data_IF_876931139320
#
_entry.id   IF_876931139320
#
_cell.length_a   1.000
_cell.length_b   1.000
_cell.length_c   1.000
_cell.angle_alpha   90.00
_cell.angle_beta   90.00
_cell.angle_gamma   90.00
#
_symmetry.space_group_name_H-M   'P 1'
#
loop_
_entity.id
_entity.type
_entity.pdbx_description
1 polymer ?
#
# COMPACT_ATOMS: atom_id res chain seq x y z
N UNK A 1 -1.28 29.54 -14.27
CA UNK A 1 -0.94 29.61 -12.66
C UNK A 1 -0.76 28.25 -11.99
N UNK A 2 0.64 27.71 -11.92
CA UNK A 2 1.36 26.56 -11.72
C UNK A 2 1.06 26.52 -10.47
N UNK A 3 -0.05 25.77 -9.67
CA UNK A 3 -0.03 25.43 -8.34
C UNK A 3 0.84 24.27 -7.98
N UNK A 4 1.12 24.75 -7.11
CA UNK A 4 2.24 23.03 -6.57
C UNK A 4 0.79 22.39 -6.09
N UNK A 5 0.89 20.84 -6.24
CA UNK A 5 0.14 20.32 -5.83
C UNK A 5 -0.35 20.64 -3.81
N UNK A 6 -1.72 20.70 -3.71
CA UNK A 6 -2.14 21.20 -2.29
C UNK A 6 -1.80 20.39 -1.05
N UNK A 7 -0.91 18.75 -1.80
CA UNK A 7 -0.66 17.90 -0.94
C UNK A 7 0.73 18.45 -0.17
N UNK A 8 0.66 18.10 0.74
CA UNK A 8 2.26 18.53 1.71
C UNK A 8 3.14 16.92 1.47
N UNK A 9 4.46 17.11 1.04
CA UNK A 9 4.99 16.28 0.78
C UNK A 9 6.33 16.27 1.55
N UNK A 10 6.71 14.70 2.54
CA UNK A 10 7.18 14.71 3.10
C UNK A 10 9.06 14.98 2.57
N UNK A 11 9.82 15.69 2.72
CA UNK A 11 11.27 16.06 1.76
C UNK A 11 11.70 15.18 1.87
N UNK A 12 11.78 13.80 2.90
CA UNK A 12 12.63 12.69 2.32
C UNK A 12 12.21 11.98 0.87
N UNK A 13 10.67 11.76 0.18
CA UNK A 13 9.93 11.75 -0.39
C UNK A 13 10.77 11.67 -2.17
N UNK A 14 11.42 12.94 -1.85
CA UNK A 14 12.39 13.41 -3.40
C UNK A 14 13.72 12.63 -3.62
N UNK A 15 14.13 12.16 -2.47
CA UNK A 15 15.54 11.81 -2.28
C UNK A 15 15.70 10.42 -2.25
N UNK A 16 14.32 9.44 -1.87
CA UNK A 16 14.23 8.58 -1.41
C UNK A 16 14.63 7.29 -2.80
N UNK A 17 15.39 6.17 -2.68
CA UNK A 17 15.41 5.47 -3.15
C UNK A 17 14.56 3.91 -2.67
N UNK A 18 13.99 3.22 -3.67
CA UNK A 18 13.21 2.19 -3.20
C UNK A 18 13.10 0.98 -4.28
N UNK A 19 12.99 -0.28 -3.99
CA UNK A 19 12.50 -1.21 -4.74
C UNK A 19 12.51 -2.32 -4.16
N UNK A 20 11.18 -2.79 -3.67
CA UNK A 20 10.49 -3.89 -2.92
C UNK A 20 11.16 -5.06 -3.31
N UNK A 21 10.96 -5.71 -2.23
CA UNK A 21 11.71 -7.51 -2.13
C UNK A 21 11.05 -7.93 -1.24
N UNK A 22 9.86 -8.58 -1.21
CA UNK A 22 9.23 -9.41 -0.69
C UNK A 22 9.85 -10.71 0.14
N UNK A 23 11.05 -11.39 -0.83
CA UNK A 23 11.19 -12.60 -0.53
C UNK A 23 12.36 -12.69 1.30
N UNK A 24 13.25 -11.00 0.52
CA UNK A 24 14.25 -10.29 2.02
C UNK A 24 13.23 -9.99 3.01
N UNK A 25 12.33 -9.24 3.05
CA UNK A 25 11.00 -9.15 4.34
C UNK A 25 9.77 -9.41 4.11
N UNK A 26 9.79 -10.79 3.59
CA UNK A 26 8.62 -11.96 4.18
C UNK A 26 7.26 -10.92 3.96
N UNK A 27 7.30 -9.96 3.25
CA UNK A 27 5.72 -10.02 3.13
C UNK A 27 5.27 -8.52 4.49
N UNK A 28 6.78 -7.99 5.70
CA UNK A 28 6.22 -7.37 6.57
C UNK A 28 5.13 -6.02 6.23
N UNK A 29 5.35 -5.80 5.48
CA UNK A 29 3.95 -4.68 5.24
C UNK A 29 2.41 -5.36 5.20
N UNK A 30 2.17 -6.47 5.08
CA UNK A 30 1.11 -6.72 5.38
C UNK A 30 1.18 -7.54 6.83
N UNK A 31 2.05 -7.85 7.85
CA UNK A 31 1.98 -8.49 8.81
C UNK A 31 2.51 -7.80 10.10
N UNK A 32 2.66 -6.13 9.39
CA UNK A 32 3.28 -4.86 10.75
C UNK A 32 1.97 -5.25 12.18
N UNK A 33 2.74 -5.37 13.18
CA UNK A 33 2.17 -5.90 14.64
C UNK A 33 1.47 -4.51 14.58
N UNK A 34 -0.17 -4.92 14.78
CA UNK A 34 -1.52 -3.61 14.59
C UNK A 34 -2.30 -4.12 14.73
N UNK A 35 -3.64 -3.59 15.85
CA UNK A 35 -5.03 -4.01 15.54
C UNK A 35 -5.44 -3.30 14.03
N UNK A 36 -5.15 -2.48 13.61
CA UNK A 36 -5.72 -1.88 12.13
C UNK A 36 -4.76 -2.55 11.12
N UNK A 37 -5.49 -2.63 10.42
CA UNK A 37 -5.08 -2.93 8.89
C UNK A 37 -5.18 -2.06 7.83
N UNK A 38 -5.02 -2.09 7.03
CA UNK A 38 -5.03 -1.05 5.35
C UNK A 38 -6.58 -0.21 5.69
N UNK A 39 -5.85 1.07 5.96
CA UNK A 39 -6.95 2.26 5.94
C UNK A 39 -8.19 1.94 4.39
N UNK A 40 -9.12 1.96 4.03
CA UNK A 40 -10.09 1.36 3.37
C UNK A 40 -11.07 3.18 2.76
N UNK A 41 -10.95 3.80 1.53
CA UNK A 41 -12.16 4.32 1.13
C UNK A 41 -13.49 3.74 1.26
N UNK A 42 -14.32 4.30 1.00
CA UNK A 42 -15.99 2.99 0.94
C UNK A 42 -16.31 2.79 -0.66
N UNK A 43 -15.63 3.14 -1.23
CA UNK A 43 -15.73 2.85 -3.09
C UNK A 43 -14.53 1.46 -3.12
N UNK A 44 -13.54 1.34 -2.00
CA UNK A 44 -12.85 0.25 -1.93
C UNK A 44 -13.38 -1.22 -1.33
N UNK A 45 -14.22 -0.80 -0.05
CA UNK A 45 -15.36 -1.80 0.37
C UNK A 45 -16.32 -2.48 -0.60
N UNK A 46 -16.69 -1.81 -1.55
CA UNK A 46 -17.30 -2.28 -2.52
C UNK A 46 -16.83 -3.10 -3.56
N UNK A 47 -15.27 -3.13 -3.76
CA UNK A 47 -14.83 -3.74 -4.32
C UNK A 47 -14.00 -5.19 -3.78
N UNK A 48 -13.92 -4.47 -3.07
CA UNK A 48 -13.51 -5.77 -1.53
C UNK A 48 -14.50 -6.75 -1.59
N UNK A 49 -15.75 -6.37 -1.14
CA UNK A 49 -17.15 -7.38 -1.17
C UNK A 49 -17.14 -8.17 -2.72
N UNK A 50 -17.23 -7.60 -3.49
CA UNK A 50 -17.21 -8.26 -4.72
C UNK A 50 -15.94 -9.14 -4.57
N UNK A 51 -14.54 -8.64 -4.64
CA UNK A 51 -13.71 -9.37 -4.87
C UNK A 51 -13.38 -10.91 -3.97
N UNK A 52 -14.28 -10.44 -2.98
CA UNK A 52 -14.58 -11.58 -1.42
C UNK A 52 -14.69 -12.98 -2.37
N UNK A 53 -15.33 -13.17 -2.52
CA UNK A 53 -15.98 -14.72 -3.00
C UNK A 53 -14.73 -15.79 -3.85
N UNK A 54 -13.93 -14.66 -4.31
CA UNK A 54 -12.56 -15.05 -5.45
C UNK A 54 -11.47 -15.69 -4.30
N UNK A 55 -11.06 -14.44 -3.39
CA UNK A 55 -10.42 -14.83 -2.38
C UNK A 55 -10.61 -15.68 -1.28
N UNK A 56 -11.41 -15.67 -1.14
CA UNK A 56 -11.77 -16.21 0.25
C UNK A 56 -11.28 -17.76 0.42
N UNK A 57 -11.52 -18.84 -0.48
CA UNK A 57 -11.25 -20.12 -0.93
C UNK A 57 -9.79 -20.43 -0.43
N UNK A 58 -8.65 -19.15 -0.93
CA UNK A 58 -7.19 -19.12 -0.91
C UNK A 58 -6.54 -18.71 0.47
N UNK A 59 -7.39 -17.98 1.32
CA UNK A 59 -7.05 -17.75 2.64
C UNK A 59 -7.20 -18.63 3.95
N UNK A 60 -5.91 -19.04 4.15
CA UNK A 60 -5.80 -19.95 5.62
C UNK A 60 -7.53 -19.97 6.66
N UNK A 61 -7.37 -21.00 6.91
CA UNK A 61 -8.84 -21.90 7.74
C UNK A 61 -8.70 -19.99 9.02
N UNK A 62 -7.89 -19.81 9.80
CA UNK A 62 -8.06 -18.78 10.83
C UNK A 62 -8.47 -17.68 9.92
N UNK A 63 -8.24 -16.89 8.83
CA UNK A 63 -8.44 -15.82 8.09
C UNK A 63 -9.70 -15.87 7.82
N UNK A 64 -10.36 -17.17 7.15
CA UNK A 64 -11.77 -17.44 6.70
C UNK A 64 -12.23 -17.16 8.38
N UNK A 65 -12.84 -18.20 9.07
CA UNK A 65 -12.90 -17.81 10.40
C UNK A 65 -12.87 -16.62 11.04
N UNK A 66 -11.85 -15.85 10.80
CA UNK A 66 -11.94 -14.29 11.84
C UNK A 66 -13.12 -13.32 10.55
N UNK A 67 -12.87 -13.64 9.55
CA UNK A 67 -14.01 -12.94 8.54
C UNK A 67 -15.42 -13.09 8.73
N UNK A 68 -15.68 -14.72 8.77
CA UNK A 68 -16.94 -15.21 9.40
C UNK A 68 -17.26 -14.29 10.38
N UNK A 69 -16.84 -14.80 11.66
CA UNK A 69 -16.97 -14.10 12.75
C UNK A 69 -16.76 -12.60 13.19
N UNK A 70 -16.55 -11.93 12.90
CA UNK A 70 -16.17 -10.78 12.44
C UNK A 70 -15.58 -10.02 12.02
N UNK A 71 -15.97 -10.19 10.57
CA UNK A 71 -15.76 -9.48 9.17
C UNK A 71 -14.88 -8.83 9.29
N UNK A 72 -14.57 -8.67 7.75
CA UNK A 72 -13.74 -8.29 7.30
C UNK A 72 -13.01 -6.44 7.26
N UNK A 73 -13.97 -6.14 7.97
CA UNK A 73 -13.64 -4.56 8.18
C UNK A 73 -13.95 -4.31 9.62
N UNK A 74 -13.13 -2.69 10.22
CA UNK A 74 -13.29 -2.47 11.42
C UNK A 74 -13.23 -1.23 11.41
N UNK A 75 -13.72 -0.62 11.79
CA UNK A 75 -13.68 1.10 12.69
C UNK A 75 -15.48 1.74 12.41
N UNK A 76 -15.43 3.22 11.80
CA UNK A 76 -16.41 3.74 12.17
C UNK A 76 -16.39 4.62 10.25
N UNK A 77 -17.65 5.38 9.90
CA UNK A 77 -17.58 5.42 8.88
C UNK A 77 -16.74 6.67 8.81
N UNK A 78 -15.72 7.06 7.44
CA UNK A 78 -14.56 7.62 7.57
C UNK A 78 -13.28 6.70 7.96
N UNK A 79 -13.20 6.37 8.93
CA UNK A 79 -11.94 5.53 9.40
C UNK A 79 -11.94 3.92 9.61
N UNK A 80 -12.29 3.68 8.38
CA UNK A 80 -12.48 2.02 7.99
C UNK A 80 -11.24 1.80 7.62
N UNK A 81 -11.27 0.73 8.73
CA UNK A 81 -9.46 -0.01 8.14
C UNK A 81 -10.06 -1.95 8.07
N UNK A 82 -9.18 -2.53 7.22
CA UNK A 82 -9.24 -4.14 6.92
C UNK A 82 -8.96 -4.86 8.58
N UNK A 83 -9.39 -5.72 8.95
CA UNK A 83 -9.41 -6.40 10.42
C UNK A 83 -7.99 -6.90 10.32
N UNK A 84 -7.20 -7.59 11.37
CA UNK A 84 -6.66 -8.21 11.65
C UNK A 84 -6.17 -9.19 12.41
N UNK A 85 -5.70 -10.53 11.82
CA UNK A 85 -5.49 -12.19 12.95
C UNK A 85 -4.62 -11.63 13.70
N UNK A 86 -4.98 -12.50 14.58
CA UNK A 86 -3.78 -12.06 16.06
C UNK A 86 -3.11 -10.67 16.52
N UNK A 87 -4.19 -9.81 15.82
CA UNK A 87 -3.01 -8.13 15.85
C UNK A 87 -1.78 -8.29 15.35
N UNK A 88 -1.74 -8.76 14.18
CA UNK A 88 -0.69 -8.67 13.65
C UNK A 88 -0.85 -9.04 11.95
N UNK A 89 -1.36 -9.55 11.34
CA UNK A 89 -1.56 -10.34 9.85
C UNK A 89 -3.22 -9.64 9.43
N UNK A 90 -2.85 -8.82 8.59
CA UNK A 90 -4.26 -8.11 7.32
C UNK A 90 -5.14 -9.78 7.16
N UNK A 91 -6.34 -9.71 7.39
CA UNK A 91 -7.25 -11.01 7.19
C UNK A 91 -6.88 -11.36 5.96
N UNK A 92 -7.02 -10.47 4.93
CA UNK A 92 -6.37 -11.11 3.81
C UNK A 92 -5.42 -11.55 3.09
N UNK A 93 -4.41 -11.27 3.94
CA UNK A 93 -3.03 -12.81 3.78
C UNK A 93 -3.08 -13.74 3.40
N UNK A 94 -2.52 -14.39 2.98
CA UNK A 94 -1.93 -15.94 2.62
C UNK A 94 -0.10 -16.01 2.48
N UNK A 95 0.08 -17.08 2.67
CA UNK A 95 1.54 -17.54 3.14
C UNK A 95 1.70 -18.40 1.69
N UNK A 96 3.05 -18.19 1.11
CA UNK A 96 3.60 -19.14 -0.23
C UNK A 96 5.50 -19.05 -0.03
N UNK A 97 5.82 -20.36 0.58
CA UNK A 97 7.32 -20.47 0.89
C UNK A 97 7.32 -19.92 2.17
N UNK A 98 6.79 -19.34 2.96
CA UNK A 98 7.04 -18.61 4.35
C UNK A 98 7.27 -17.80 4.16
N UNK A 99 6.71 -16.91 2.56
CA UNK A 99 6.41 -15.39 2.48
C UNK A 99 4.72 -14.67 2.16
N UNK A 100 4.82 -13.62 3.00
CA UNK A 100 3.30 -13.42 3.22
C UNK A 100 2.79 -12.27 2.02
N UNK A 101 1.78 -12.75 1.15
CA UNK A 101 1.30 -12.15 0.21
C UNK A 101 0.03 -11.67 0.21
N UNK A 102 -0.54 -10.52 0.28
CA UNK A 102 -2.09 -10.19 -0.02
C UNK A 102 -2.55 -10.63 -1.35
N UNK A 103 -4.02 -11.50 -0.99
CA UNK A 103 -4.73 -12.58 -1.75
C UNK A 103 -4.89 -11.78 -3.03
N UNK A 104 -5.67 -10.20 -2.62
CA UNK A 104 -6.06 -9.71 -4.05
C UNK A 104 -5.19 -9.43 -4.97
N UNK A 105 -3.93 -8.85 -4.44
CA UNK A 105 -2.95 -8.39 -5.29
C UNK A 105 -2.73 -9.87 -6.36
N UNK A 106 -2.10 -10.98 -5.94
CA UNK A 106 -2.26 -12.47 -6.33
C UNK A 106 -3.18 -12.68 -7.40
N UNK A 107 -4.35 -12.19 -6.55
CA UNK A 107 -5.68 -12.51 -7.89
C UNK A 107 -5.94 -11.82 -8.92
N UNK A 108 -5.58 -10.21 -9.15
CA UNK A 108 -5.28 -9.17 -9.84
C UNK A 108 -4.26 -9.92 -10.70
N UNK A 109 -3.21 -10.35 -10.27
CA UNK A 109 -2.11 -10.27 -11.45
C UNK A 109 -2.26 -12.18 -12.08
N UNK A 110 -3.13 -12.96 -11.39
CA UNK A 110 -3.54 -13.97 -12.55
C UNK A 110 -4.74 -13.80 -13.15
N UNK A 111 -5.71 -12.29 -13.09
CA UNK A 111 -6.60 -12.32 -13.77
C UNK A 111 -7.98 -12.80 -13.37
N UNK A 112 -8.00 -13.14 -12.06
CA UNK A 112 -9.55 -13.59 -11.60
C UNK A 112 -10.36 -12.48 -10.86
N UNK A 113 -9.75 -11.24 -10.58
CA UNK A 113 -10.45 -10.26 -10.23
C UNK A 113 -9.71 -9.02 -11.20
N UNK A 114 -10.70 -8.06 -11.17
CA UNK A 114 -10.24 -6.56 -12.09
C UNK A 114 -9.59 -5.47 -11.01
N UNK A 115 -10.11 -5.97 -9.75
CA UNK A 115 -9.55 -4.72 -9.02
C UNK A 115 -8.61 -5.52 -7.94
N UNK A 116 -7.25 -5.01 -7.85
CA UNK A 116 -5.71 -5.20 -7.64
C UNK A 116 -6.14 -5.33 -6.14
N UNK A 117 -6.03 -4.04 -5.24
CA UNK A 117 -5.96 -3.96 -3.28
C UNK A 117 -6.03 -2.64 -2.89
N UNK A 118 -6.48 -2.38 -1.81
CA UNK A 118 -6.43 -1.45 -1.37
C UNK A 118 -5.06 -0.17 -1.76
N UNK A 119 -5.60 1.05 -2.49
CA UNK A 119 -4.82 2.56 -2.43
C UNK A 119 -3.96 2.86 -1.34
N UNK A 120 -4.17 2.50 -0.15
CA UNK A 120 -3.42 2.63 1.00
C UNK A 120 -2.04 1.12 1.52
N UNK A 121 -2.53 0.00 0.71
CA UNK A 121 -1.65 -0.99 0.32
C UNK A 121 -0.89 -0.56 -0.85
N UNK A 122 -0.96 -0.30 -1.58
CA UNK A 122 -0.04 -0.24 -3.10
C UNK A 122 0.62 1.05 -2.90
N UNK A 123 0.34 2.08 -2.57
CA UNK A 123 1.15 3.23 -2.26
C UNK A 123 2.30 3.10 -1.28
N UNK A 124 2.61 1.75 -0.11
CA UNK A 124 3.19 1.69 0.59
C UNK A 124 4.82 1.59 -0.58
N UNK A 125 6.11 2.41 0.38
CA UNK A 125 5.95 2.94 1.72
C UNK A 125 5.54 4.47 1.78
N UNK A 126 4.72 5.10 1.13
CA UNK A 126 4.13 6.40 1.16
C UNK A 126 3.13 6.02 1.90
N UNK A 127 2.84 7.09 3.11
CA UNK A 127 0.86 6.70 3.68
C UNK A 127 0.60 8.49 3.42
N UNK A 128 -0.96 8.54 3.60
CA UNK A 128 -1.43 9.64 3.05
C UNK A 128 -2.36 9.84 4.39
N UNK A 129 -2.04 11.13 5.04
CA UNK A 129 -2.94 11.41 6.15
C UNK A 129 -3.53 12.64 5.85
N UNK A 130 -5.36 12.73 5.53
CA UNK A 130 -5.84 13.58 5.09
C UNK A 130 -6.38 14.29 6.63
N UNK A 131 -5.41 15.22 7.24
CA UNK A 131 -5.58 16.40 8.34
C UNK A 131 -6.47 17.62 7.27
N UNK A 132 -6.45 18.62 7.79
CA UNK A 132 -6.58 19.90 7.11
C UNK A 132 -6.30 20.31 5.57
N UNK A 133 -4.66 19.70 5.56
CA UNK A 133 -4.41 19.53 3.97
C UNK A 133 -3.71 18.20 4.16
N UNK A 134 -3.80 17.77 2.68
CA UNK A 134 -3.52 15.98 2.33
C UNK A 134 -2.00 16.00 3.00
N UNK A 135 -1.44 15.09 3.55
CA UNK A 135 0.23 15.11 3.64
C UNK A 135 0.55 13.40 3.11
N UNK A 136 1.26 13.86 2.55
CA UNK A 136 2.33 12.00 2.32
C UNK A 136 3.56 12.12 2.74
N UNK A 137 3.61 11.07 3.26
CA UNK A 137 4.48 10.71 4.45
C UNK A 137 5.14 9.80 4.09
N UNK A 138 6.39 9.68 4.09
CA UNK A 138 7.46 8.37 3.95
C UNK A 138 7.59 7.76 4.93
N UNK A 139 6.70 6.54 4.86
CA UNK A 139 6.96 5.35 6.29
C UNK A 139 8.20 4.05 6.63
N UNK A 140 9.01 4.38 6.99
CA UNK A 140 10.22 3.60 7.55
C UNK A 140 9.88 2.64 8.59
N UNK A 141 10.49 1.15 7.90
CA UNK A 141 10.08 0.11 8.89
C UNK A 141 11.37 -0.47 9.01
N UNK A 142 12.13 -0.83 9.53
CA UNK A 142 13.14 -2.01 9.77
C UNK A 142 13.15 -3.15 8.45
N UNK A 143 12.08 -3.18 8.41
CA UNK A 143 12.11 -4.61 7.30
C UNK A 143 12.22 -4.45 6.16
N UNK A 144 11.86 -2.99 5.49
CA UNK A 144 12.53 -2.47 4.30
C UNK A 144 13.71 -2.05 3.78
N UNK A 145 14.52 -2.09 5.01
CA UNK A 145 16.16 -2.05 4.74
C UNK A 145 16.73 -2.06 3.15
N UNK A 146 15.99 -3.53 3.04
CA UNK A 146 16.45 -4.57 2.12
C UNK A 146 16.46 -3.95 0.82
N UNK A 147 14.66 -3.21 0.65
CA UNK A 147 14.53 -2.81 -0.36
C UNK A 147 14.86 -0.81 -0.70
N UNK A 148 15.73 -0.20 0.09
CA UNK A 148 16.44 1.01 0.61
C UNK A 148 17.53 0.80 -0.45
N UNK A 149 18.22 -0.37 -0.04
CA UNK A 149 19.45 -0.69 -0.32
C UNK A 149 19.84 -1.51 -2.04
N UNK A 150 18.49 -2.32 -2.19
CA UNK A 150 18.41 -2.76 -3.50
C UNK A 150 17.96 -1.34 -4.31
N UNK A 151 16.82 0.11 -3.85
CA UNK A 151 16.90 0.87 -5.05
C UNK A 151 17.81 2.38 -4.83
N UNK A 152 19.15 2.37 -3.83
CA UNK A 152 20.07 2.55 -4.11
C UNK A 152 21.14 1.98 -5.30
N UNK A 153 21.07 0.37 -5.01
CA UNK A 153 22.23 -0.14 -6.02
C UNK A 153 21.46 -0.15 -7.61
N UNK A 154 20.22 -0.28 -7.75
CA UNK A 154 19.74 -0.01 -9.33
C UNK A 154 19.41 1.08 -9.19
N UNK A 155 19.44 1.96 -9.07
CA UNK A 155 19.12 3.77 -9.37
C UNK A 155 17.72 3.66 -9.19
N UNK A 156 16.81 3.06 -8.64
CA UNK A 156 15.02 3.14 -8.86
C UNK A 156 14.81 4.31 -7.54
N UNK A 157 14.46 5.45 -7.88
CA UNK A 157 13.43 6.35 -7.53
C UNK A 157 12.31 5.93 -6.32
N UNK A 158 11.94 6.04 -5.41
CA UNK A 158 10.66 5.79 -4.61
C UNK A 158 9.39 6.11 -5.91
N UNK A 159 9.66 7.58 -6.20
CA UNK A 159 8.53 8.34 -7.47
C UNK A 159 8.51 7.10 -8.56
N UNK A 160 9.45 6.64 -9.15
CA UNK A 160 9.78 5.34 -10.23
C UNK A 160 9.15 4.17 -9.96
N UNK A 161 9.33 3.85 -8.50
CA UNK A 161 8.90 2.38 -8.15
C UNK A 161 7.18 2.58 -7.85
N UNK A 162 6.82 3.71 -7.56
CA UNK A 162 5.44 4.17 -7.48
C UNK A 162 4.39 4.63 -8.55
N UNK A 163 4.95 4.73 -9.93
CA UNK A 163 4.48 5.44 -10.52
C UNK A 163 3.16 4.73 -10.84
N UNK A 164 2.89 3.17 -11.22
CA UNK A 164 1.31 3.01 -11.22
C UNK A 164 0.66 3.18 -10.12
N UNK A 165 1.24 3.11 -8.98
CA UNK A 165 0.32 3.42 -7.30
C UNK A 165 -0.06 4.84 -7.37
N UNK A 166 0.83 5.58 -7.92
CA UNK A 166 0.85 7.42 -7.55
C UNK A 166 -0.42 7.59 -8.67
N UNK A 167 -0.13 6.90 -9.98
CA UNK A 167 -0.63 6.95 -11.18
C UNK A 167 -2.36 6.99 -10.77
N UNK A 168 -2.83 5.26 -10.47
CA UNK A 168 -3.86 5.00 -10.34
C UNK A 168 -4.74 6.16 -9.20
N UNK A 169 -4.00 6.24 -8.01
CA UNK A 169 -4.45 7.21 -6.90
C UNK A 169 -4.73 8.88 -7.40
N UNK A 170 -4.36 9.24 -7.78
CA UNK A 170 -3.80 10.72 -8.44
C UNK A 170 -3.99 10.91 -9.60
N UNK A 171 -4.03 10.00 -10.73
CA UNK A 171 -4.18 9.93 -12.13
C UNK A 171 -2.70 10.85 -12.41
N UNK A 172 -2.65 10.73 -14.05
CA UNK A 172 -1.51 10.68 -14.78
C UNK A 172 -0.54 11.92 -15.13
N UNK A 173 -1.72 13.08 -14.72
CA UNK A 173 -1.62 14.34 -15.17
C UNK A 173 -0.70 14.85 -13.71
N UNK A 174 -1.63 14.22 -12.79
CA UNK A 174 -0.60 14.56 -11.02
C UNK A 174 0.36 14.19 -10.79
N UNK A 175 0.53 12.60 -11.27
CA UNK A 175 1.79 12.16 -11.50
C UNK A 175 2.93 12.81 -12.07
N UNK A 176 2.87 13.41 -13.05
CA UNK A 176 3.58 14.12 -13.97
C UNK A 176 4.34 15.59 -13.38
N UNK A 177 3.30 15.99 -12.95
CA UNK A 177 3.38 17.21 -12.04
C UNK A 177 4.23 16.86 -10.37
N UNK A 178 3.82 15.27 -9.89
CA UNK A 178 5.04 15.37 -8.76
C UNK A 178 5.75 14.92 -9.13
N UNK A 179 6.39 14.25 -10.15
CA UNK A 179 7.66 14.01 -11.06
C UNK A 179 8.74 14.81 -11.07
N UNK A 180 7.64 16.22 -11.75
CA UNK A 180 8.54 17.26 -11.85
C UNK A 180 9.01 17.90 -11.15
N UNK A 181 8.25 18.03 -9.58
CA UNK A 181 8.66 18.57 -8.59
C UNK A 181 9.63 17.87 -7.60
N UNK A 182 9.55 16.47 -7.65
CA UNK A 182 10.44 15.14 -6.88
C UNK A 182 12.12 15.84 -7.99
N UNK A 183 11.76 15.52 -9.06
CA UNK A 183 13.20 15.99 -9.78
C UNK A 183 13.80 17.45 -9.78
N UNK A 184 12.83 18.14 -9.23
CA UNK A 184 13.63 19.69 -9.33
C UNK A 184 14.21 19.83 -7.67
N UNK A 185 13.53 19.22 -6.63
CA UNK A 185 14.26 18.95 -5.51
C UNK A 185 15.72 18.73 -5.41
N UNK A 186 15.84 17.49 -6.16
CA UNK A 186 17.17 16.48 -6.58
C UNK A 186 18.28 17.58 -6.87
N UNK A 187 17.63 18.52 -8.16
CA UNK A 187 18.92 18.95 -8.63
C UNK A 187 19.20 20.08 -7.97
N UNK A 188 18.15 20.83 -6.63
CA UNK A 188 18.46 21.79 -6.02
C UNK A 188 19.53 21.46 -4.40
N UNK A 189 20.44 20.31 -4.83
CA UNK A 189 21.24 19.89 -3.48
C UNK A 189 22.85 20.24 -4.05
#
# INVERSE_FOLDING_TARGET
MNAAPETLIDTAIPAARFACDLRQCKGACCTMPGHRGAPLMEAEIAEIEKALPVVLPSLPPEHREKIERDGFLQGVAGDWTTNCVNKRACVFVLWENGVAHCSFEKAYHSGQIAWRKPISCHLFPIRVDNGLQERLRLESIPECQPALERGAREGITLVDFLKESLTRAYGSEWYEEFLRYCRAKQSGT
#
